data_IF_803761536287
#
_entry.id   IF_803761536287
#
_cell.length_a   1.000
_cell.length_b   1.000
_cell.length_c   1.000
_cell.angle_alpha   90.00
_cell.angle_beta   90.00
_cell.angle_gamma   90.00
#
_symmetry.space_group_name_H-M   'P 1'
#
loop_
_entity.id
_entity.type
_entity.pdbx_description
1 polymer ?
#
# COMPACT_ATOMS: atom_id res chain seq x y z
N UNK A 1 54.98 -11.39 -18.52
CA UNK A 1 54.25 -10.05 -18.68
C UNK A 1 52.91 -10.41 -18.09
N UNK A 2 52.54 -10.55 -17.76
CA UNK A 2 50.90 -10.84 -17.21
C UNK A 2 49.98 -10.15 -16.89
N UNK A 3 49.25 -9.47 -17.75
CA UNK A 3 48.32 -8.25 -17.50
C UNK A 3 47.12 -8.71 -16.84
N UNK A 4 47.42 -8.40 -15.52
CA UNK A 4 45.89 -8.61 -14.48
C UNK A 4 44.75 -7.89 -14.99
N UNK A 5 43.80 -8.21 -15.21
CA UNK A 5 42.40 -7.77 -15.57
C UNK A 5 41.41 -7.15 -14.61
N UNK A 6 42.09 -5.77 -14.38
CA UNK A 6 41.49 -5.41 -13.61
C UNK A 6 39.84 -5.35 -13.77
N UNK A 7 39.27 -6.42 -13.06
CA UNK A 7 37.65 -6.65 -13.06
C UNK A 7 37.31 -5.51 -12.88
N UNK A 8 36.41 -4.71 -13.39
CA UNK A 8 35.61 -3.27 -13.35
C UNK A 8 34.88 -3.94 -12.16
N UNK A 9 34.53 -3.31 -11.33
CA UNK A 9 33.41 -3.29 -10.14
C UNK A 9 32.02 -3.27 -10.62
N UNK A 10 31.64 -4.17 -10.33
CA UNK A 10 30.08 -4.71 -10.77
C UNK A 10 29.45 -3.43 -9.93
N UNK A 11 28.63 -3.08 -10.90
CA UNK A 11 27.70 -2.30 -10.32
C UNK A 11 26.93 -2.88 -9.98
N UNK A 12 26.17 -2.27 -8.36
CA UNK A 12 24.86 -2.97 -7.86
C UNK A 12 23.86 -3.39 -8.83
N UNK A 13 23.52 -4.28 -8.43
CA UNK A 13 21.78 -4.66 -9.47
C UNK A 13 20.86 -3.90 -9.09
N UNK A 14 20.06 -3.38 -10.31
CA UNK A 14 18.69 -2.81 -10.04
C UNK A 14 18.04 -2.81 -8.94
N UNK A 15 17.55 -1.98 -8.12
CA UNK A 15 16.47 -2.24 -7.02
C UNK A 15 15.62 -1.55 -7.06
N UNK A 16 14.50 -2.08 -6.58
CA UNK A 16 13.30 -1.04 -6.19
C UNK A 16 13.06 -0.85 -4.51
N UNK A 17 13.07 0.17 -4.58
CA UNK A 17 12.91 0.90 -2.64
C UNK A 17 11.81 1.24 -2.28
N UNK A 18 11.24 0.93 -1.05
CA UNK A 18 10.29 1.86 -0.68
C UNK A 18 11.34 3.55 0.26
N UNK A 19 11.24 4.85 -0.58
CA UNK A 19 11.66 5.47 0.25
C UNK A 19 11.20 6.58 0.97
N UNK A 20 9.91 6.54 0.95
CA UNK A 20 8.69 6.71 2.01
C UNK A 20 7.64 5.54 2.13
N UNK A 21 7.34 4.94 3.31
CA UNK A 21 6.21 4.30 3.82
C UNK A 21 4.59 5.04 3.69
N UNK A 22 4.15 4.17 3.54
CA UNK A 22 2.47 5.15 3.80
C UNK A 22 2.11 4.88 4.93
N UNK A 23 0.97 6.12 5.89
CA UNK A 23 1.04 6.16 6.88
C UNK A 23 0.08 4.96 7.42
N UNK A 24 -0.08 4.26 8.30
CA UNK A 24 -0.60 3.49 8.77
C UNK A 24 -1.84 3.10 8.74
N UNK A 25 -2.44 4.52 9.93
CA UNK A 25 -3.38 4.67 10.16
C UNK A 25 -3.74 6.14 10.29
N UNK A 26 -5.48 6.43 10.05
CA UNK A 26 -5.92 7.72 10.33
C UNK A 26 -6.21 7.77 8.40
N UNK A 27 -6.11 7.04 7.83
CA UNK A 27 -6.72 7.64 6.19
C UNK A 27 -8.09 6.08 6.38
N UNK A 28 -9.26 6.71 5.74
CA UNK A 28 -10.89 6.18 5.63
C UNK A 28 -10.97 5.54 4.49
N UNK A 29 -11.18 4.33 3.87
CA UNK A 29 -11.79 3.80 2.65
C UNK A 29 -12.93 4.18 2.04
N UNK A 30 -13.01 4.46 1.16
CA UNK A 30 -14.61 4.78 0.63
C UNK A 30 -15.33 4.41 -0.22
N UNK A 31 -16.40 3.67 -0.13
CA UNK A 31 -17.57 3.06 -1.28
C UNK A 31 -17.73 4.04 -2.23
N UNK A 32 -17.51 3.53 -3.67
CA UNK A 32 -17.37 4.20 -4.76
C UNK A 32 -19.02 5.23 -4.89
N UNK A 33 -20.10 4.34 -4.22
CA UNK A 33 -21.24 5.32 -4.13
C UNK A 33 -21.51 6.66 -2.89
N UNK A 34 -20.01 6.80 -2.47
CA UNK A 34 -20.09 8.31 -1.70
C UNK A 34 -19.93 9.24 -1.88
N UNK A 35 -19.56 9.15 -3.61
CA UNK A 35 -19.49 10.30 -4.43
C UNK A 35 -18.81 11.33 -4.12
N UNK A 36 -17.75 10.92 -2.85
CA UNK A 36 -17.04 12.12 -3.16
C UNK A 36 -15.14 11.18 -3.24
N UNK A 37 -14.31 12.42 -3.59
CA UNK A 37 -12.83 12.26 -3.17
C UNK A 37 -12.46 11.01 -2.12
N UNK A 38 -11.45 10.14 -2.55
CA UNK A 38 -11.05 9.03 -1.43
C UNK A 38 -10.21 9.41 -0.55
N UNK A 39 -9.64 11.11 -0.57
CA UNK A 39 -8.84 11.68 0.32
C UNK A 39 -6.97 11.47 -0.26
N UNK A 40 -6.07 11.65 0.38
CA UNK A 40 -4.64 11.38 -0.06
C UNK A 40 -4.26 9.92 1.47
N UNK A 41 -3.48 9.38 0.68
CA UNK A 41 -3.10 8.28 1.52
C UNK A 41 -1.91 9.08 1.87
N UNK A 42 -0.98 10.14 2.92
CA UNK A 42 0.28 10.46 3.39
C UNK A 42 1.18 9.18 4.02
N UNK A 43 2.57 9.76 3.82
CA UNK A 43 3.44 8.89 4.13
C UNK A 43 3.81 9.44 5.55
N UNK A 44 4.14 7.97 6.04
CA UNK A 44 4.48 7.70 7.90
C UNK A 44 5.04 8.79 8.54
N UNK A 45 5.70 9.51 7.30
CA UNK A 45 6.56 10.92 8.40
C UNK A 45 5.62 12.18 7.93
N UNK A 46 4.45 11.88 7.57
CA UNK A 46 3.49 13.17 7.49
C UNK A 46 2.87 13.57 8.46
N UNK A 47 3.17 14.76 9.06
CA UNK A 47 2.58 15.56 10.54
C UNK A 47 1.55 16.49 10.21
N UNK A 48 1.42 17.58 11.05
CA UNK A 48 0.39 18.86 11.00
C UNK A 48 1.04 19.56 10.31
N UNK A 49 2.58 19.82 10.18
CA UNK A 49 3.15 21.38 9.16
C UNK A 49 3.47 20.33 7.99
N UNK A 50 4.10 19.47 7.87
CA UNK A 50 5.08 18.63 6.55
C UNK A 50 4.10 17.34 6.02
N UNK A 51 3.66 18.14 5.04
CA UNK A 51 2.67 16.38 4.02
C UNK A 51 3.78 15.72 3.03
N UNK A 52 4.00 14.76 4.02
CA UNK A 52 4.69 13.84 2.87
C UNK A 52 3.83 12.18 2.78
N UNK A 53 4.33 11.73 1.38
CA UNK A 53 3.68 11.14 0.47
C UNK A 53 4.13 9.68 0.50
N UNK A 54 3.40 8.51 0.51
CA UNK A 54 4.39 7.74 0.11
C UNK A 54 5.30 7.33 -1.12
N UNK A 55 6.38 7.09 -0.71
CA UNK A 55 7.49 6.99 -2.23
C UNK A 55 8.01 5.82 -2.45
N UNK A 56 8.74 5.24 -3.73
CA UNK A 56 9.29 4.65 -4.40
C UNK A 56 10.73 5.29 -5.03
N UNK A 57 11.71 4.19 -5.60
CA UNK A 57 12.75 4.87 -6.15
C UNK A 57 13.29 3.85 -6.91
N UNK A 58 13.82 4.00 -8.09
CA UNK A 58 14.54 2.37 -8.44
C UNK A 58 15.61 3.37 -8.69
N UNK A 59 16.91 2.25 -7.90
CA UNK A 59 18.34 2.34 -7.59
C UNK A 59 18.92 1.93 -8.74
N UNK A 60 20.17 2.14 -9.08
CA UNK A 60 21.34 1.50 -10.04
C UNK A 60 21.20 1.32 -11.14
N UNK A 61 19.91 2.13 -11.98
CA UNK A 61 19.09 1.68 -13.10
C UNK A 61 19.35 3.17 -13.57
N UNK A 62 19.34 3.25 -14.86
CA UNK A 62 19.39 4.62 -15.80
C UNK A 62 18.56 4.83 -16.71
N UNK A 63 17.85 3.78 -17.23
CA UNK A 63 17.02 3.67 -18.32
C UNK A 63 15.65 3.73 -17.59
N UNK A 64 14.47 3.43 -18.67
CA UNK A 64 13.29 4.09 -18.34
C UNK A 64 12.72 2.50 -17.76
N UNK A 65 11.43 2.75 -16.73
CA UNK A 65 11.06 1.41 -15.95
C UNK A 65 9.54 1.96 -15.97
N UNK A 66 8.92 0.71 -16.37
CA UNK A 66 7.46 0.88 -16.15
C UNK A 66 7.23 0.48 -14.08
N UNK A 67 6.18 1.06 -13.84
CA UNK A 67 5.77 1.26 -12.12
C UNK A 67 4.56 0.86 -12.06
N UNK A 68 4.05 0.08 -11.68
CA UNK A 68 2.62 -0.95 -11.11
C UNK A 68 2.84 -0.89 -9.77
N UNK A 69 1.73 -0.14 -9.17
CA UNK A 69 1.35 -0.57 -7.93
C UNK A 69 -0.34 -0.73 -8.05
N UNK A 70 -0.12 -2.20 -7.05
CA UNK A 70 -1.50 -2.67 -6.60
C UNK A 70 -1.72 -2.80 -4.97
N UNK A 71 -3.08 -3.39 -5.27
CA UNK A 71 -3.16 -4.06 -3.40
C UNK A 71 -3.59 -5.23 -3.23
N UNK A 72 -2.66 -5.67 -2.18
CA UNK A 72 -2.44 -6.57 -1.76
C UNK A 72 -3.09 -6.97 -0.40
N UNK A 73 -3.28 -8.27 0.00
CA UNK A 73 -3.46 -8.81 1.69
C UNK A 73 -2.55 -8.02 2.31
N UNK A 74 -2.99 -8.01 3.56
CA UNK A 74 -2.10 -7.66 4.53
C UNK A 74 -1.25 -8.73 5.49
N UNK A 75 -1.36 -10.15 5.30
CA UNK A 75 -0.64 -10.94 5.85
C UNK A 75 -0.14 -12.23 4.62
N UNK A 76 1.09 -12.37 4.80
CA UNK A 76 1.56 -13.25 4.05
C UNK A 76 0.55 -14.74 3.84
N UNK A 77 0.12 -15.45 2.88
CA UNK A 77 0.73 -14.82 1.81
C UNK A 77 0.31 -13.96 1.28
N UNK A 78 0.87 -13.20 0.18
CA UNK A 78 0.15 -11.99 -0.18
C UNK A 78 -0.69 -11.89 -1.27
N UNK A 79 -2.30 -11.68 -1.12
CA UNK A 79 -2.66 -12.32 -2.06
C UNK A 79 -3.20 -10.84 -2.63
N UNK A 80 -3.33 -10.72 -4.01
CA UNK A 80 -4.75 -9.87 -4.64
C UNK A 80 -5.52 -9.35 -3.83
N UNK A 81 -5.82 -8.24 -3.53
CA UNK A 81 -6.68 -7.54 -2.61
C UNK A 81 -8.43 -6.75 -3.64
N UNK A 82 -9.38 -6.85 -3.52
CA UNK A 82 -10.75 -7.20 -3.62
C UNK A 82 -11.07 -5.40 -3.95
N UNK A 83 -10.11 -4.46 -3.21
CA UNK A 83 -10.42 -3.06 -3.13
C UNK A 83 -9.45 -2.34 -4.22
N UNK A 84 -10.04 -1.35 -4.68
CA UNK A 84 -8.63 -0.45 -6.08
C UNK A 84 -8.37 0.80 -5.41
N UNK A 85 -6.86 0.67 -5.57
CA UNK A 85 -6.16 2.23 -5.57
C UNK A 85 -6.83 3.15 -6.57
N UNK A 86 -7.25 4.54 -5.86
CA UNK A 86 -7.98 5.58 -6.87
C UNK A 86 -7.32 6.75 -6.70
N UNK A 87 -7.25 7.47 -7.62
CA UNK A 87 -6.34 8.90 -7.78
C UNK A 87 -6.31 9.18 -8.85
N UNK A 88 -4.90 9.85 -8.89
CA UNK A 88 -4.09 10.38 -10.10
C UNK A 88 -3.32 9.03 -10.66
N UNK A 89 -3.49 8.73 -11.93
CA UNK A 89 -2.70 7.88 -12.85
C UNK A 89 -3.07 6.30 -12.43
N UNK A 90 -4.45 6.45 -11.64
CA UNK A 90 -5.37 5.37 -11.43
C UNK A 90 -6.24 4.94 -12.31
N UNK A 91 -6.13 3.42 -12.79
CA UNK A 91 -7.16 3.10 -13.85
C UNK A 91 -7.17 2.26 -13.50
N UNK A 92 -8.67 1.22 -13.23
CA UNK A 92 -9.08 0.09 -13.37
C UNK A 92 -8.45 -0.68 -12.04
N UNK A 93 -8.54 0.54 -10.64
CA UNK A 93 -7.84 -0.13 -9.38
C UNK A 93 -6.69 -0.28 -9.44
N UNK A 94 -5.40 0.41 -10.01
CA UNK A 94 -4.29 0.15 -9.88
C UNK A 94 -3.20 1.75 -10.54
N UNK A 95 -2.44 1.49 -9.73
CA UNK A 95 -1.57 2.54 -10.57
C UNK A 95 -0.56 2.42 -11.71
N UNK A 96 -0.24 3.41 -12.71
CA UNK A 96 0.80 2.95 -13.36
C UNK A 96 1.36 3.82 -14.10
N UNK A 97 2.83 4.44 -14.60
CA UNK A 97 3.37 5.34 -14.79
C UNK A 97 4.56 4.47 -15.02
N UNK A 98 5.29 5.61 -16.19
CA UNK A 98 6.70 5.74 -16.56
C UNK A 98 8.10 6.27 -16.03
N UNK A 99 8.90 5.79 -15.58
CA UNK A 99 9.59 6.82 -14.67
C UNK A 99 10.65 6.90 -15.50
N UNK A 100 11.19 7.98 -16.09
CA UNK A 100 12.10 8.55 -17.33
C UNK A 100 13.60 9.05 -16.40
N UNK A 101 14.84 8.58 -16.43
CA UNK A 101 15.97 9.14 -16.81
C UNK A 101 15.92 10.29 -16.31
N UNK A 102 16.69 11.60 -15.58
CA UNK A 102 17.39 10.99 -14.27
C UNK A 102 17.02 10.81 -13.36
N UNK A 103 15.88 10.89 -13.03
CA UNK A 103 14.38 10.84 -11.72
C UNK A 103 14.05 9.55 -11.49
N UNK A 104 14.26 8.42 -11.62
CA UNK A 104 13.56 7.09 -11.25
C UNK A 104 13.08 7.12 -9.80
N UNK A 105 12.29 8.39 -9.71
CA UNK A 105 11.71 8.52 -7.92
C UNK A 105 10.71 8.63 -8.42
N UNK A 106 8.82 8.23 -7.49
CA UNK A 106 7.74 8.85 -7.45
C UNK A 106 7.58 8.72 -6.56
N UNK A 107 6.30 10.27 -6.17
CA UNK A 107 6.18 10.13 -4.75
C UNK A 107 4.38 10.38 -5.17
N UNK A 108 3.60 9.48 -4.56
CA UNK A 108 2.16 8.91 -5.10
C UNK A 108 1.34 10.25 -3.99
N UNK A 109 0.65 10.96 -4.43
CA UNK A 109 0.48 12.19 -4.07
C UNK A 109 -1.17 12.11 -4.46
N UNK A 110 -2.69 12.08 -3.83
CA UNK A 110 -3.66 11.98 -4.80
C UNK A 110 -4.13 10.79 -4.74
N UNK A 111 -3.54 9.76 -3.82
CA UNK A 111 -4.09 8.34 -4.09
C UNK A 111 -5.16 8.06 -2.72
N UNK A 112 -6.16 7.01 -3.04
CA UNK A 112 -6.65 6.69 -2.25
C UNK A 112 -7.61 5.23 -2.27
N UNK A 113 -8.10 4.92 -1.51
CA UNK A 113 -8.52 3.19 -1.45
C UNK A 113 -9.98 3.61 -1.77
N UNK A 114 -10.90 2.73 -2.78
CA UNK A 114 -12.06 2.77 -2.54
C UNK A 114 -12.19 1.14 -2.49
N UNK A 115 -12.66 1.19 -1.12
CA UNK A 115 -13.27 -0.37 -0.88
C UNK A 115 -14.87 -1.21 -1.68
N UNK A 116 -14.17 -2.67 -1.90
CA UNK A 116 -15.52 -2.76 -2.90
C UNK A 116 -16.45 -3.59 -1.35
N UNK A 117 -18.27 -3.63 -2.04
CA UNK A 117 -18.55 -3.97 -1.41
C UNK A 117 -18.80 -5.73 -0.82
N UNK A 118 -19.17 -6.57 -0.08
CA UNK A 118 -19.41 -8.11 -0.07
C UNK A 118 -19.41 -9.06 -0.85
N UNK A 119 -20.92 -8.07 -1.20
CA UNK A 119 -21.28 -9.29 -2.24
C UNK A 119 -19.97 -9.01 -4.13
N UNK A 120 -19.49 -8.07 -4.24
CA UNK A 120 -18.64 -7.33 -5.37
C UNK A 120 -17.05 -7.86 -4.84
N UNK A 121 -16.69 -8.82 -3.67
CA UNK A 121 -15.71 -8.89 -3.82
C UNK A 121 -15.15 -10.00 -4.96
N UNK A 122 -15.85 -10.96 -4.99
CA UNK A 122 -15.15 -12.12 -5.93
C UNK A 122 -15.38 -11.75 -7.31
N UNK A 123 -16.32 -11.25 -7.69
CA UNK A 123 -15.90 -10.09 -9.19
C UNK A 123 -14.54 -9.33 -9.17
N UNK A 124 -14.51 -8.63 -8.07
CA UNK A 124 -13.13 -8.02 -8.31
C UNK A 124 -11.88 -8.46 -8.40
N UNK A 125 -11.71 -9.49 -7.14
CA UNK A 125 -10.64 -10.44 -7.49
C UNK A 125 -10.58 -10.87 -8.82
N UNK A 126 -11.86 -11.91 -9.23
CA UNK A 126 -11.86 -11.92 -10.53
C UNK A 126 -11.08 -11.18 -11.69
N UNK A 127 -11.51 -10.18 -11.35
CA UNK A 127 -10.81 -8.92 -12.18
C UNK A 127 -9.46 -8.99 -12.31
N UNK A 128 -9.00 -8.66 -11.19
CA UNK A 128 -7.42 -8.42 -11.12
C UNK A 128 -6.96 -9.54 -11.28
N UNK A 129 -7.52 -10.83 -11.31
CA UNK A 129 -6.18 -11.95 -11.63
C UNK A 129 -6.42 -12.28 -13.17
N UNK A 130 -7.87 -12.32 -13.88
CA UNK A 130 -8.33 -12.80 -15.13
C UNK A 130 -7.71 -11.67 -15.85
N UNK A 131 -8.73 -10.85 -15.91
CA UNK A 131 -8.39 -9.12 -17.00
C UNK A 131 -7.10 -8.28 -16.54
N UNK A 132 -7.03 -8.10 -15.63
CA UNK A 132 -5.68 -7.56 -15.27
C UNK A 132 -3.96 -8.08 -14.99
N UNK A 133 -4.22 -9.41 -14.81
CA UNK A 133 -3.06 -10.06 -14.69
C UNK A 133 -2.28 -9.84 -13.18
N UNK A 134 -2.74 -9.36 -12.48
CA UNK A 134 -2.02 -9.05 -11.54
C UNK A 134 -2.35 -10.26 -9.85
N UNK A 135 -1.56 -10.63 -10.06
CA UNK A 135 -0.94 -11.62 -9.16
C UNK A 135 0.96 -11.92 -8.78
N UNK A 136 1.23 -10.61 -8.02
CA UNK A 136 2.86 -10.79 -7.93
C UNK A 136 3.35 -11.66 -7.24
N UNK A 137 2.92 -12.16 -6.28
CA UNK A 137 3.42 -13.15 -5.52
C UNK A 137 3.01 -14.68 -6.22
N UNK A 138 1.82 -14.82 -7.13
CA UNK A 138 1.83 -15.98 -7.98
C UNK A 138 0.54 -16.82 -7.40
N UNK A 139 0.16 -16.21 -5.71
CA UNK A 139 -1.01 -16.86 -5.09
C UNK A 139 -2.17 -17.49 -5.28
N UNK A 140 -2.63 -17.28 -6.27
CA UNK A 140 -3.73 -17.88 -6.89
C UNK A 140 -3.72 -19.14 -7.97
N UNK A 141 -4.49 -19.91 -7.73
CA UNK A 141 -4.21 -21.30 -8.24
C UNK A 141 -4.69 -21.35 -9.52
N UNK A 142 -4.18 -21.45 -10.72
CA UNK A 142 -4.53 -21.67 -11.95
C UNK A 142 -5.96 -22.13 -12.36
N UNK A 143 -6.78 -22.58 -11.28
CA UNK A 143 -8.09 -22.38 -11.39
C UNK A 143 -8.92 -21.69 -11.48
N UNK A 144 -8.51 -20.41 -10.53
CA UNK A 144 -8.77 -19.04 -9.75
C UNK A 144 -9.86 -19.21 -8.84
N UNK A 145 -9.62 -20.17 -8.10
CA UNK A 145 -10.86 -20.28 -7.09
C UNK A 145 -9.74 -19.82 -5.63
N UNK A 146 -9.92 -18.48 -5.16
CA UNK A 146 -9.19 -17.67 -4.28
C UNK A 146 -9.80 -18.40 -2.88
N UNK A 147 -9.41 -18.93 -2.36
CA UNK A 147 -9.22 -18.78 -0.68
C UNK A 147 -9.60 -17.84 -0.33
N UNK A 148 -11.07 -16.90 0.09
CA UNK A 148 -10.87 -16.00 0.81
C UNK A 148 -10.99 -16.12 1.92
N UNK A 149 -11.51 -17.07 2.30
CA UNK A 149 -11.93 -17.36 3.43
C UNK A 149 -10.07 -16.50 4.74
N UNK A 150 -11.13 -15.66 5.19
CA UNK A 150 -9.95 -14.87 6.54
C UNK A 150 -9.38 -13.29 5.66
N UNK A 151 -9.96 -12.94 4.74
CA UNK A 151 -9.05 -12.18 4.08
C UNK A 151 -9.45 -10.47 5.13
N UNK A 152 -9.28 -9.79 5.31
CA UNK A 152 -8.80 -8.72 6.18
C UNK A 152 -9.63 -7.70 4.92
N UNK A 153 -10.88 -6.70 5.05
CA UNK A 153 -11.25 -6.07 4.46
C UNK A 153 -10.74 -4.42 4.91
N UNK A 154 -10.39 -4.79 6.19
CA UNK A 154 -10.16 -3.28 7.07
C UNK A 154 -8.44 -3.02 6.72
N UNK A 155 -7.76 -3.57 6.30
CA UNK A 155 -6.21 -3.46 6.03
C UNK A 155 -5.79 -4.47 4.45
N UNK A 156 -4.71 -3.51 4.01
CA UNK A 156 -4.22 -3.69 3.00
C UNK A 156 -2.98 -3.15 2.76
N UNK A 157 -1.91 -3.64 1.89
CA UNK A 157 -0.53 -3.18 1.51
C UNK A 157 -0.21 -2.76 0.09
N UNK A 158 -0.08 -1.90 -0.13
CA UNK A 158 0.71 -1.53 -1.60
C UNK A 158 1.95 -2.50 -2.02
N UNK A 159 1.89 -3.35 -2.64
CA UNK A 159 2.73 -3.97 -3.82
C UNK A 159 3.10 -3.25 -5.17
N UNK A 160 4.13 -2.44 -4.72
CA UNK A 160 5.29 -2.25 -5.87
C UNK A 160 5.72 -3.17 -6.85
N UNK A 161 5.45 -2.97 -8.33
CA UNK A 161 6.39 -4.02 -8.85
C UNK A 161 6.96 -2.97 -10.26
N UNK A 162 8.33 -3.28 -10.71
CA UNK A 162 9.15 -2.33 -11.60
C UNK A 162 9.70 -3.33 -12.63
N UNK A 163 9.44 -2.88 -13.51
CA UNK A 163 9.54 -3.17 -15.23
C UNK A 163 10.70 -2.59 -15.82
N UNK A 164 11.63 -2.68 -15.85
CA UNK A 164 12.55 -2.40 -16.31
C UNK A 164 12.24 -2.42 -18.11
N UNK A 165 12.29 -1.65 -19.11
CA UNK A 165 11.88 -1.69 -20.04
C UNK A 165 12.93 -1.04 -21.22
N UNK A 166 13.17 -1.02 -22.63
CA UNK A 166 13.72 -1.22 -23.81
C UNK A 166 13.99 0.06 -23.87
N UNK A 167 14.33 0.89 -24.76
CA UNK A 167 13.93 2.13 -25.99
C UNK A 167 13.06 1.86 -26.81
N UNK A 168 12.54 0.27 -26.99
CA UNK A 168 11.30 0.31 -28.10
C UNK A 168 10.05 0.22 -26.69
N UNK A 169 10.04 0.38 -25.53
CA UNK A 169 8.73 0.09 -24.84
C UNK A 169 8.57 -1.44 -24.17
N UNK A 170 9.62 -2.52 -24.48
CA UNK A 170 9.33 -3.61 -24.07
C UNK A 170 10.19 -3.73 -23.17
N UNK A 171 9.39 -4.92 -22.47
CA UNK A 171 9.71 -4.78 -20.96
C UNK A 171 10.95 -6.39 -21.07
N UNK A 172 11.69 -5.66 -20.32
CA UNK A 172 13.41 -6.81 -20.43
C UNK A 172 13.36 -7.35 -19.09
N UNK A 173 13.15 -6.92 -18.35
CA UNK A 173 13.62 -7.61 -16.30
C UNK A 173 12.22 -7.33 -15.61
N UNK A 174 11.63 -8.07 -15.18
CA UNK A 174 11.04 -7.41 -13.84
C UNK A 174 12.09 -7.65 -12.51
N UNK A 175 11.58 -5.99 -11.34
CA UNK A 175 12.51 -6.53 -10.39
C UNK A 175 11.58 -7.36 -9.44
N UNK A 176 11.93 -7.74 -8.73
CA UNK A 176 11.45 -8.10 -7.06
C UNK A 176 10.05 -7.63 -6.50
N UNK A 177 9.01 -7.68 -6.59
CA UNK A 177 7.80 -6.76 -6.03
C UNK A 177 8.10 -6.39 -4.51
N UNK A 178 7.96 -5.32 -3.87
CA UNK A 178 8.16 -4.88 -2.67
C UNK A 178 6.48 -4.39 -2.17
N UNK A 179 6.47 -4.92 -1.04
CA UNK A 179 4.92 -4.90 -0.16
C UNK A 179 5.58 -3.65 0.81
N UNK A 180 4.60 -2.35 0.52
CA UNK A 180 4.32 -1.35 1.71
C UNK A 180 4.08 -2.29 3.10
N UNK A 181 4.29 -1.00 4.90
CA UNK A 181 3.73 -1.26 5.86
C UNK A 181 2.17 -1.83 5.74
N UNK A 182 1.17 -2.47 6.48
CA UNK A 182 -0.32 -1.99 6.35
C UNK A 182 -0.73 -0.97 6.28
N UNK A 183 -1.90 -0.81 5.50
CA UNK A 183 -2.59 0.38 5.30
C UNK A 183 -4.34 -0.07 6.23
N UNK A 184 -4.36 0.79 7.27
CA UNK A 184 -5.66 0.50 7.86
C UNK A 184 -7.17 1.24 8.05
N UNK A 185 -7.55 0.92 7.88
CA UNK A 185 -9.21 1.68 7.42
C UNK A 185 -9.82 2.22 8.29
N UNK A 186 -9.78 3.87 8.84
CA UNK A 186 -9.92 4.34 10.13
C UNK A 186 -11.17 4.15 10.80
N UNK A 187 -12.18 3.34 9.16
CA UNK A 187 -13.52 2.79 9.62
C UNK A 187 -13.83 2.00 10.58
N UNK A 188 -12.54 1.15 10.37
CA UNK A 188 -12.37 -0.35 10.64
C UNK A 188 -12.57 -0.46 12.32
N UNK A 189 -13.87 -1.40 13.14
CA UNK A 189 -13.66 -0.88 14.47
C UNK A 189 -12.24 -1.23 15.25
N UNK A 190 -11.13 -2.39 14.96
CA UNK A 190 -10.26 -3.06 15.29
C UNK A 190 -8.84 -2.14 14.66
N UNK A 191 -9.12 -1.48 14.05
CA UNK A 191 -8.35 -0.98 12.84
C UNK A 191 -8.07 0.92 13.45
N UNK A 192 -9.26 1.51 13.78
CA UNK A 192 -9.28 2.88 14.46
C UNK A 192 -7.88 3.27 14.78
N UNK A 193 -7.98 3.93 14.86
CA UNK A 193 -6.84 4.64 15.59
C UNK A 193 -7.41 5.33 17.12
N UNK A 194 -6.79 4.76 18.19
CA UNK A 194 -7.43 4.92 19.56
C UNK A 194 -7.09 6.01 20.19
N UNK A 195 -8.49 7.09 20.11
CA UNK A 195 -8.37 8.31 20.81
C UNK A 195 -9.48 8.31 21.84
N UNK A 196 -9.04 9.29 23.08
CA UNK A 196 -9.72 9.74 24.41
C UNK A 196 -9.75 10.86 24.24
N UNK A 197 -11.03 11.16 23.96
CA UNK A 197 -11.70 12.15 23.67
C UNK A 197 -12.14 12.89 24.87
N UNK A 198 -12.51 12.82 26.04
CA UNK A 198 -12.86 13.26 27.08
C UNK A 198 -12.29 12.47 28.42
N UNK A 199 -11.50 12.65 29.87
CA UNK A 199 -11.96 12.30 31.07
C UNK A 199 -12.88 13.12 31.76
N UNK A 200 -13.72 12.68 32.48
CA UNK A 200 -14.28 13.03 33.58
C UNK A 200 -13.72 13.98 34.62
N UNK A 201 -12.39 13.79 34.98
CA UNK A 201 -11.36 14.02 35.92
C UNK A 201 -9.82 13.79 35.53
N UNK A 202 -9.13 14.81 36.21
CA UNK A 202 -7.80 14.49 35.26
C UNK A 202 -6.92 14.29 36.35
N UNK A 203 -6.94 14.31 37.89
CA UNK A 203 -5.86 14.08 39.11
C UNK A 203 -6.72 13.11 39.89
N UNK A 204 -6.05 12.50 41.26
CA UNK A 204 -6.79 11.16 41.59
C UNK A 204 -5.77 10.93 42.85
N UNK A 205 -6.25 10.50 43.92
CA UNK A 205 -5.36 9.82 45.11
C UNK A 205 -4.26 8.88 44.73
N UNK A 206 -3.27 8.84 45.40
CA UNK A 206 -2.23 8.14 45.00
C UNK A 206 -2.49 6.69 45.83
N UNK A 207 -3.31 6.07 46.55
CA UNK A 207 -3.83 4.48 46.84
C UNK A 207 -4.61 4.42 45.34
N UNK A 208 -5.60 4.88 44.95
CA UNK A 208 -6.08 4.05 43.73
C UNK A 208 -7.47 4.29 43.94
N UNK A 209 -8.36 3.34 43.27
CA UNK A 209 -9.43 3.16 43.63
C UNK A 209 -10.57 4.68 43.58
N UNK A 210 -10.15 5.54 42.91
CA UNK A 210 -11.37 6.17 41.86
C UNK A 210 -11.80 6.04 40.95
N UNK A 211 -13.24 6.19 41.17
CA UNK A 211 -14.19 5.67 39.84
C UNK A 211 -13.57 6.70 38.55
N UNK A 212 -13.45 6.41 36.97
CA UNK A 212 -13.38 7.40 36.42
C UNK A 212 -13.56 7.10 35.05
N UNK A 213 -14.81 8.22 34.44
CA UNK A 213 -15.38 7.92 33.00
C UNK A 213 -14.72 8.29 31.98
N UNK A 214 -14.47 7.50 30.90
CA UNK A 214 -13.46 7.97 29.88
C UNK A 214 -14.47 8.47 28.39
N UNK A 215 -14.35 9.19 27.62
CA UNK A 215 -14.99 9.08 26.45
C UNK A 215 -13.86 8.85 25.38
N UNK A 216 -14.48 7.73 24.57
CA UNK A 216 -13.27 7.80 23.22
C UNK A 216 -14.03 7.13 22.08
N UNK A 217 -12.94 7.05 21.37
CA UNK A 217 -13.77 6.74 20.28
C UNK A 217 -14.13 4.95 20.20
N UNK A 218 -14.51 4.88 18.98
CA UNK A 218 -15.24 2.98 19.00
C UNK A 218 -14.06 2.39 19.38
N UNK A 219 -14.05 1.20 20.43
CA UNK A 219 -13.51 0.46 20.90
C UNK A 219 -14.04 -0.95 21.42
N UNK A 220 -13.17 -2.27 21.12
CA UNK A 220 -13.85 -3.11 20.94
C UNK A 220 -13.36 -4.36 22.43
N UNK A 221 -14.42 -4.39 22.96
CA UNK A 221 -14.66 -5.03 24.64
C UNK A 221 -13.59 -6.91 24.90
N UNK A 222 -12.64 -6.75 25.23
CA UNK A 222 -11.98 -7.95 24.89
C UNK A 222 -10.83 -7.88 24.44
N UNK A 223 -10.02 -7.32 23.33
CA UNK A 223 -8.82 -7.10 22.88
C UNK A 223 -8.22 -5.77 23.93
#
# INVERSE_FOLDING_TARGET
RGRAALLSPRLPDPALVIVEEPKQRGMRFRYQCEGRATGSIFGERSDTSTKTYPAVQVQNYSERVLLRVSLVSKEEPYRPHPHALVGTDCNDGIFQATLEPPDLRVQFQNLGIQCAKRKDIMSAIRMRVTKQKIDPFNEIPSNHKTPMEGLDLNAVRFCFEAFLINSHGSIVKALPPVVSNPIYDKKGCNTSELKIIRLNEHSGCAAGGDERYILCDKVQKGE
#
